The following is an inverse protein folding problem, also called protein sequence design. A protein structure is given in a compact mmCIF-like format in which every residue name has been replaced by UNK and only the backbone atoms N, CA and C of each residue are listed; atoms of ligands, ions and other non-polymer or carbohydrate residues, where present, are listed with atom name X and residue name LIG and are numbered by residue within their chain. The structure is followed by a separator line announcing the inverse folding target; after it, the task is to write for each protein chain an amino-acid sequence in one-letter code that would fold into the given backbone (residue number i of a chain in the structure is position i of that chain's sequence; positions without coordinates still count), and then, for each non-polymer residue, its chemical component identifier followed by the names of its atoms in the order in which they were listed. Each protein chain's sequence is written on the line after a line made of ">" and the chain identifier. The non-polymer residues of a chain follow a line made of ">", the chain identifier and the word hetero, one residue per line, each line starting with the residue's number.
data_IF_382441752071
#
_entry.id   IF_382441752071
#
_cell.length_a   1.000
_cell.length_b   1.000
_cell.length_c   1.000
_cell.angle_alpha   90.00
_cell.angle_beta   90.00
_cell.angle_gamma   90.00
#
_symmetry.space_group_name_H-M   'P 1'
#
loop_
_entity.id
_entity.type
_entity.pdbx_description
1 polymer ?
#
# COMPACT_ATOMS: atom_id res chain seq x y z
N UNK A 1 -22.66 31.22 -5.81
CA UNK A 1 -21.81 31.32 -5.07
C UNK A 1 -21.13 29.94 -4.33
N UNK A 2 -19.75 30.01 -4.09
CA UNK A 2 -19.43 28.32 -4.09
C UNK A 2 -18.77 28.31 -2.81
N UNK A 3 -19.52 27.80 -1.89
CA UNK A 3 -19.25 26.87 -0.78
C UNK A 3 -18.05 25.84 -0.36
N UNK A 4 -17.44 26.13 0.63
CA UNK A 4 -16.19 24.64 0.54
C UNK A 4 -16.62 24.61 2.41
N UNK A 5 -16.42 23.40 2.56
CA UNK A 5 -16.57 22.57 4.30
C UNK A 5 -15.75 21.75 4.10
N UNK A 6 -14.64 21.15 5.45
CA UNK A 6 -14.47 20.14 5.88
C UNK A 6 -15.25 19.07 6.46
N UNK A 7 -15.28 17.89 6.01
CA UNK A 7 -16.54 16.77 6.11
C UNK A 7 -16.33 16.52 7.58
N UNK A 8 -15.41 16.67 7.98
CA UNK A 8 -15.51 16.77 9.43
C UNK A 8 -15.98 17.62 10.76
N UNK A 9 -16.54 18.63 10.17
CA UNK A 9 -17.32 19.72 10.95
C UNK A 9 -19.06 18.87 11.49
N UNK A 10 -19.24 19.02 12.10
CA UNK A 10 -20.68 19.63 12.25
C UNK A 10 -21.69 19.75 11.36
N UNK A 11 -22.11 18.95 10.72
CA UNK A 11 -23.11 19.27 9.41
C UNK A 11 -24.26 20.26 10.25
N UNK A 12 -25.17 20.24 11.13
CA UNK A 12 -25.47 20.90 11.92
C UNK A 12 -25.28 22.85 12.32
N UNK A 13 -24.13 22.40 12.49
CA UNK A 13 -23.45 23.92 12.63
C UNK A 13 -23.30 24.44 11.54
N UNK A 14 -22.57 23.62 10.79
CA UNK A 14 -22.30 24.12 9.04
C UNK A 14 -23.69 24.37 8.85
N UNK A 15 -24.73 23.84 8.42
CA UNK A 15 -26.03 24.14 8.15
C UNK A 15 -27.04 25.63 8.61
N UNK A 16 -26.75 25.74 9.68
CA UNK A 16 -26.79 27.34 10.33
C UNK A 16 -26.29 28.20 10.11
N UNK A 17 -25.14 27.85 9.66
CA UNK A 17 -24.13 29.36 9.37
C UNK A 17 -24.61 29.73 7.29
N UNK A 18 -24.80 28.56 6.91
CA UNK A 18 -25.09 28.37 5.72
C UNK A 18 -26.21 29.19 5.26
N UNK A 19 -27.62 29.10 5.97
CA UNK A 19 -28.63 29.40 6.05
C UNK A 19 -28.56 31.24 6.32
N UNK A 20 -28.08 31.51 6.89
CA UNK A 20 -27.54 33.05 7.49
C UNK A 20 -26.89 33.65 6.57
N UNK A 21 -26.06 33.03 5.41
CA UNK A 21 -25.20 33.56 4.23
C UNK A 21 -26.94 33.38 3.25
N UNK A 22 -27.47 31.88 2.77
CA UNK A 22 -28.26 32.04 1.91
C UNK A 22 -29.50 32.88 2.19
N UNK A 23 -30.04 33.01 3.50
CA UNK A 23 -31.49 34.01 3.02
C UNK A 23 -31.19 35.36 2.72
N UNK A 24 -30.25 36.18 2.74
CA UNK A 24 -29.37 36.83 1.71
C UNK A 24 -30.01 36.97 0.52
N UNK A 25 -30.18 35.62 0.02
CA UNK A 25 -30.03 35.52 -1.61
C UNK A 25 -31.41 34.57 -1.47
N UNK A 26 -32.30 35.36 -2.74
CA UNK A 26 -33.61 34.73 -3.22
C UNK A 26 -33.64 33.17 -2.95
N UNK A 27 -34.45 32.36 -2.90
CA UNK A 27 -34.74 30.77 -2.95
C UNK A 27 -33.98 30.09 -4.16
N UNK A 28 -32.73 30.19 -4.41
CA UNK A 28 -31.97 29.21 -5.14
C UNK A 28 -31.74 28.06 -4.40
N UNK A 29 -32.20 27.22 -5.21
CA UNK A 29 -31.48 25.60 -4.61
C UNK A 29 -30.17 25.60 -5.66
N UNK A 30 -29.76 25.50 -4.22
CA UNK A 30 -27.87 25.04 -3.67
C UNK A 30 -27.50 23.25 -4.18
N UNK A 31 -27.12 23.28 -5.16
CA UNK A 31 -26.61 22.03 -5.18
C UNK A 31 -25.37 22.18 -4.45
N UNK A 32 -24.96 20.44 -3.96
CA UNK A 32 -23.82 20.53 -2.84
C UNK A 32 -23.41 18.83 -3.34
N UNK A 33 -21.96 18.79 -3.32
CA UNK A 33 -21.48 17.68 -3.82
C UNK A 33 -20.41 17.15 -2.39
N UNK A 34 -20.29 15.92 -2.21
CA UNK A 34 -19.47 15.31 -1.17
C UNK A 34 -18.15 14.89 -2.26
N UNK A 35 -17.00 15.40 -1.89
CA UNK A 35 -15.93 14.61 -2.74
C UNK A 35 -15.02 13.91 -1.56
N UNK A 36 -15.00 12.68 -1.61
CA UNK A 36 -14.59 11.34 -0.28
C UNK A 36 -15.07 10.13 -0.34
N UNK A 37 -14.00 9.15 0.23
CA UNK A 37 -14.47 7.85 0.11
C UNK A 37 -15.33 7.08 0.91
N UNK A 38 -15.65 8.30 2.56
CA UNK A 38 -16.68 7.87 3.30
C UNK A 38 -17.96 7.89 2.99
N UNK A 39 -18.84 6.74 2.17
CA UNK A 39 -19.92 6.89 2.04
C UNK A 39 -21.00 7.12 3.70
N UNK A 40 -20.51 6.45 4.57
CA UNK A 40 -21.15 6.77 5.60
C UNK A 40 -21.41 8.06 6.14
N UNK A 41 -20.37 9.06 6.45
CA UNK A 41 -20.06 10.39 6.65
C UNK A 41 -21.06 11.14 5.29
N UNK A 42 -20.62 10.80 4.02
CA UNK A 42 -21.68 11.30 3.13
C UNK A 42 -22.96 11.19 3.28
N UNK A 43 -23.61 10.09 3.81
CA UNK A 43 -25.06 9.64 4.08
C UNK A 43 -25.14 11.04 5.35
N UNK A 44 -24.78 10.96 6.39
CA UNK A 44 -24.96 11.87 7.90
C UNK A 44 -25.05 13.46 7.06
N UNK A 45 -24.13 13.65 5.89
CA UNK A 45 -24.28 14.83 5.41
C UNK A 45 -25.32 15.22 4.60
N UNK A 46 -25.96 14.25 3.61
CA UNK A 46 -27.59 14.34 2.95
C UNK A 46 -28.51 14.46 4.25
N UNK A 47 -28.38 13.53 5.16
CA UNK A 47 -29.21 13.48 6.17
C UNK A 47 -29.52 15.07 6.79
N UNK A 48 -28.42 15.60 6.59
CA UNK A 48 -28.29 16.97 7.68
C UNK A 48 -29.25 18.15 6.57
N UNK A 49 -28.72 17.53 5.41
CA UNK A 49 -28.91 19.13 4.20
C UNK A 49 -30.66 18.99 3.95
N UNK A 50 -30.86 17.68 4.01
CA UNK A 50 -32.00 17.64 3.32
C UNK A 50 -32.71 18.27 2.38
N UNK A 51 -33.71 18.20 1.78
CA UNK A 51 -34.37 18.51 0.17
C UNK A 51 -34.60 19.60 0.10
N UNK A 52 -33.57 20.63 0.34
CA UNK A 52 -33.33 22.09 0.47
C UNK A 52 -32.23 22.24 -0.74
N UNK A 53 -31.27 21.17 -0.61
CA UNK A 53 -30.11 21.34 -1.09
C UNK A 53 -29.81 19.80 -2.52
N UNK A 54 -29.81 19.89 -3.48
CA UNK A 54 -29.69 19.42 -4.61
C UNK A 54 -28.73 18.36 -4.68
N UNK A 55 -28.13 17.29 -4.14
CA UNK A 55 -27.25 16.32 -4.48
C UNK A 55 -26.48 15.91 -5.90
N UNK A 56 -25.48 16.03 -6.18
CA UNK A 56 -24.72 15.92 -7.52
C UNK A 56 -23.82 14.88 -7.57
N UNK A 57 -24.76 14.30 -8.06
CA UNK A 57 -24.05 12.56 -8.16
C UNK A 57 -22.99 12.50 -9.74
N UNK A 58 -22.08 11.95 -9.09
CA UNK A 58 -20.44 12.45 -9.82
C UNK A 58 -20.24 10.70 -10.29
N UNK A 59 -21.11 9.62 -9.63
CA UNK A 59 -20.21 8.35 -9.65
C UNK A 59 -19.94 7.69 -11.12
N UNK A 60 -19.76 7.98 -12.05
CA UNK A 60 -19.62 7.69 -13.51
C UNK A 60 -18.81 8.56 -14.13
N UNK A 61 -19.03 10.14 -13.74
CA UNK A 61 -17.57 10.76 -14.36
C UNK A 61 -16.31 10.49 -13.52
N UNK A 62 -16.05 10.02 -11.52
CA UNK A 62 -15.20 9.25 -11.14
C UNK A 62 -14.80 7.95 -11.71
N UNK A 63 -15.70 7.08 -12.18
CA UNK A 63 -15.43 6.04 -13.09
C UNK A 63 -14.46 5.80 -14.03
N UNK A 64 -15.29 7.06 -15.05
CA UNK A 64 -14.72 7.58 -16.34
C UNK A 64 -13.40 8.48 -16.54
N UNK A 65 -13.12 9.07 -15.39
CA UNK A 65 -11.89 9.91 -15.03
C UNK A 65 -10.86 9.05 -14.34
N UNK A 66 -11.43 8.18 -13.54
CA UNK A 66 -10.40 6.79 -13.01
C UNK A 66 -9.63 6.35 -13.84
N UNK A 67 -10.58 6.33 -15.26
CA UNK A 67 -10.31 5.11 -16.22
C UNK A 67 -9.11 5.91 -17.35
N UNK A 68 -9.49 7.33 -17.64
CA UNK A 68 -8.87 8.24 -18.51
C UNK A 68 -7.28 8.49 -18.09
N UNK A 69 -7.55 8.70 -16.01
CA UNK A 69 -6.26 8.87 -15.59
C UNK A 69 -5.32 8.00 -15.37
N UNK A 70 -5.76 6.95 -15.60
CA UNK A 70 -4.58 5.67 -14.75
C UNK A 70 -3.37 5.60 -15.96
N UNK A 71 -3.41 5.54 -17.18
CA UNK A 71 -2.25 5.46 -17.63
C UNK A 71 -1.34 6.98 -17.46
N UNK A 72 -1.81 8.09 -17.83
CA UNK A 72 -0.97 9.20 -16.86
C UNK A 72 -0.91 9.12 -15.95
N UNK A 73 -1.35 8.55 -14.81
CA UNK A 73 -0.97 8.54 -13.39
C UNK A 73 0.41 7.38 -13.49
N UNK A 74 0.41 6.45 -14.11
CA UNK A 74 1.34 5.61 -14.16
C UNK A 74 2.56 6.06 -14.72
N UNK A 75 2.49 6.57 -15.82
CA UNK A 75 3.60 7.48 -16.75
C UNK A 75 4.42 8.38 -15.73
N UNK A 76 3.30 9.08 -15.12
CA UNK A 76 3.86 10.31 -13.79
C UNK A 76 4.78 9.71 -13.18
N UNK A 77 4.58 8.64 -12.38
CA UNK A 77 4.91 7.70 -11.56
C UNK A 77 5.94 7.19 -12.03
N UNK A 78 6.12 6.74 -13.06
CA UNK A 78 7.19 5.87 -14.04
C UNK A 78 8.34 7.23 -14.07
N UNK A 79 8.22 8.64 -14.01
CA UNK A 79 9.28 9.39 -14.29
C UNK A 79 9.61 10.01 -13.18
N UNK A 80 8.95 9.93 -11.90
CA UNK A 80 9.13 9.88 -10.25
C UNK A 80 9.97 9.14 -9.87
N UNK A 81 9.68 7.82 -10.38
CA UNK A 81 10.29 5.79 -10.06
C UNK A 81 12.25 6.79 -10.71
N UNK A 82 12.33 6.21 -12.00
CA UNK A 82 13.67 7.12 -12.40
C UNK A 82 14.54 7.77 -11.97
N UNK A 83 13.74 9.04 -11.46
CA UNK A 83 14.56 10.54 -10.69
C UNK A 83 14.69 10.27 -9.27
N UNK A 84 14.10 8.96 -8.42
CA UNK A 84 14.33 9.08 -6.88
C UNK A 84 14.89 7.54 -6.78
N UNK A 85 15.25 6.27 -7.62
CA UNK A 85 14.95 5.14 -7.58
C UNK A 85 16.31 5.06 -6.63
N UNK A 86 15.30 4.47 -5.60
CA UNK A 86 16.01 4.10 -4.48
C UNK A 86 15.04 3.53 -3.32
N UNK A 87 15.78 3.02 -2.30
CA UNK A 87 14.82 1.93 -0.95
C UNK A 87 13.62 3.03 -1.07
N UNK A 88 14.10 4.11 -0.72
CA UNK A 88 13.50 5.09 0.45
C UNK A 88 12.07 5.75 -0.96
N UNK A 89 12.09 5.47 -2.39
CA UNK A 89 11.57 5.82 -3.01
C UNK A 89 10.25 4.60 -3.38
N UNK A 90 10.61 3.10 -3.31
CA UNK A 90 10.00 2.18 -3.86
C UNK A 90 9.53 1.31 -2.52
N UNK A 91 9.52 2.23 -1.50
CA UNK A 91 8.90 1.41 0.22
C UNK A 91 8.49 2.72 0.64
N UNK A 92 8.24 3.62 -0.44
CA UNK A 92 6.99 4.81 -0.32
C UNK A 92 5.40 4.35 -0.74
N UNK A 93 4.44 4.59 -0.05
CA UNK A 93 2.93 4.81 -0.43
C UNK A 93 2.73 4.99 -2.04
N UNK A 94 3.28 6.66 -2.28
CA UNK A 94 3.61 6.91 -3.09
C UNK A 94 3.39 5.89 -4.59
N UNK A 95 4.98 5.24 -4.50
CA UNK A 95 5.54 4.35 -5.18
C UNK A 95 5.12 3.44 -5.30
N UNK A 96 4.14 3.08 -4.00
CA UNK A 96 3.22 1.74 -3.81
C UNK A 96 2.06 1.75 -4.60
N UNK A 97 1.47 2.77 -4.86
CA UNK A 97 0.15 3.22 -5.50
C UNK A 97 -0.72 2.11 -4.99
N UNK A 98 -0.84 1.58 -4.04
CA UNK A 98 -2.21 0.92 -3.12
C UNK A 98 -3.16 1.81 -3.62
N UNK A 99 -4.18 1.74 -3.88
CA UNK A 99 -5.92 2.16 -4.14
C UNK A 99 -6.65 1.84 -3.49
N UNK A 100 -6.32 0.53 -2.56
CA UNK A 100 -7.28 0.02 -1.44
C UNK A 100 -7.39 0.88 -0.05
N UNK A 101 -6.02 1.72 -0.32
CA UNK A 101 -6.14 2.65 1.07
C UNK A 101 -6.31 3.99 0.43
N UNK A 102 -6.23 4.49 1.29
CA UNK A 102 -6.24 6.45 0.96
C UNK A 102 -4.92 6.95 0.13
N UNK A 103 -5.45 7.00 -1.15
CA UNK A 103 -4.50 7.01 -2.62
C UNK A 103 -4.82 8.31 -2.93
N UNK A 104 -3.30 8.81 -3.43
CA UNK A 104 -2.84 9.88 -4.10
C UNK A 104 -3.77 10.03 -5.17
N UNK A 105 -4.08 9.11 -6.02
CA UNK A 105 -4.75 8.78 -7.25
C UNK A 105 -6.21 9.18 -7.01
N UNK A 106 -6.76 8.71 -5.68
CA UNK A 106 -8.54 8.93 -5.44
C UNK A 106 -8.08 10.90 -5.48
N UNK A 107 -7.09 11.64 -4.72
CA UNK A 107 -7.25 12.64 -4.01
C UNK A 107 -7.15 13.55 -5.59
N UNK A 108 -6.47 13.59 -6.66
CA UNK A 108 -6.49 13.68 -7.73
C UNK A 108 -7.79 13.82 -8.49
N UNK A 109 -8.42 12.47 -8.72
CA UNK A 109 -9.68 12.19 -9.09
C UNK A 109 -11.21 13.34 -8.47
N UNK A 110 -10.38 13.19 -7.44
CA UNK A 110 -11.96 13.95 -6.50
C UNK A 110 -11.15 15.62 -6.57
N UNK A 111 -10.18 16.06 -6.68
CA UNK A 111 -9.84 17.19 -6.92
C UNK A 111 -10.25 17.60 -8.37
N UNK A 112 -9.79 17.07 -9.90
CA UNK A 112 -10.30 17.56 -10.97
C UNK A 112 -11.86 17.34 -11.16
N UNK A 113 -12.70 16.69 -10.47
CA UNK A 113 -14.04 16.58 -10.36
C UNK A 113 -14.71 17.87 -9.59
N UNK A 114 -13.72 18.53 -8.51
CA UNK A 114 -14.22 19.79 -7.97
C UNK A 114 -14.06 20.84 -9.02
N UNK A 115 -12.82 20.75 -9.70
CA UNK A 115 -12.84 21.59 -10.69
C UNK A 115 -13.49 21.75 -11.95
N UNK A 116 -13.90 20.64 -12.28
CA UNK A 116 -15.23 20.56 -13.72
C UNK A 116 -16.69 20.70 -13.02
N UNK A 117 -17.01 20.69 -11.82
CA UNK A 117 -17.96 20.99 -11.22
C UNK A 117 -18.31 22.52 -10.98
N UNK A 118 -16.96 23.35 -10.92
CA UNK A 118 -16.77 24.57 -10.67
C UNK A 118 -17.35 25.21 -12.04
N UNK A 119 -16.67 24.53 -13.25
CA UNK A 119 -16.97 25.21 -14.80
C UNK A 119 -18.28 24.69 -15.39
N UNK A 120 -19.22 24.19 -14.69
CA UNK A 120 -20.68 23.45 -14.59
C UNK A 120 -21.44 24.94 -14.48
N UNK A 121 -21.17 25.84 -13.93
CA UNK A 121 -21.67 27.15 -13.88
C UNK A 121 -22.82 27.05 -12.91
N UNK A 122 -23.05 26.04 -11.80
CA UNK A 122 -24.40 26.31 -10.83
C UNK A 122 -24.29 27.52 -9.99
N UNK A 123 -25.57 27.79 -10.06
CA UNK A 123 -25.66 29.19 -9.51
C UNK A 123 -25.30 29.42 -7.76
N UNK A 124 -24.87 28.22 -7.06
CA UNK A 124 -25.20 28.02 -5.69
C UNK A 124 -24.75 26.61 -5.79
N UNK A 125 -23.28 26.50 -5.30
CA UNK A 125 -22.60 24.60 -5.27
C UNK A 125 -22.21 24.75 -3.88
N UNK A 126 -21.98 23.83 -2.76
CA UNK A 126 -22.10 23.84 -1.33
C UNK A 126 -20.91 22.08 -1.86
N UNK A 127 -19.64 22.39 -1.66
CA UNK A 127 -18.58 21.33 -1.42
C UNK A 127 -18.13 21.00 0.24
N UNK A 128 -18.85 19.61 0.07
CA UNK A 128 -18.15 19.02 1.32
C UNK A 128 -16.66 17.97 0.70
N UNK A 129 -15.68 18.21 1.31
CA UNK A 129 -13.92 17.84 1.14
C UNK A 129 -14.05 16.44 2.25
N UNK A 130 -13.96 15.37 2.10
CA UNK A 130 -12.88 14.48 3.23
C UNK A 130 -11.58 14.74 3.11
N UNK A 131 -10.74 14.92 2.25
CA UNK A 131 -9.39 14.99 2.20
C UNK A 131 -9.01 16.67 2.28
N UNK A 132 -8.46 17.40 3.49
CA UNK A 132 -7.65 18.36 3.74
C UNK A 132 -6.96 18.88 2.58
N UNK A 133 -6.41 17.77 2.14
CA UNK A 133 -5.32 18.85 0.43
C UNK A 133 -6.11 19.22 -0.52
N UNK A 134 -6.96 17.81 -0.86
CA UNK A 134 -8.17 18.26 -1.79
C UNK A 134 -8.85 19.90 -2.06
N UNK A 135 -9.49 19.70 -0.76
CA UNK A 135 -10.09 21.00 -0.11
C UNK A 135 -8.98 22.51 -0.38
N UNK A 136 -7.79 22.04 0.12
CA UNK A 136 -6.80 23.25 0.02
C UNK A 136 -6.65 23.63 -1.28
N UNK A 137 -6.60 22.55 -2.14
CA UNK A 137 -5.99 22.61 -3.80
C UNK A 137 -7.20 23.28 -4.47
N UNK A 138 -8.79 22.62 -4.03
CA UNK A 138 -9.77 23.33 -4.67
C UNK A 138 -9.80 24.99 -4.46
N UNK A 139 -9.76 25.15 -2.92
CA UNK A 139 -9.73 26.83 -2.43
C UNK A 139 -8.49 27.34 -3.43
N UNK A 140 -7.50 26.96 -3.41
CA UNK A 140 -6.36 27.70 -4.34
C UNK A 140 -6.85 27.70 -6.05
N UNK A 141 -7.62 27.23 -6.08
CA UNK A 141 -8.06 27.22 -7.97
C UNK A 141 -9.25 28.15 -7.53
N UNK A 142 -10.24 28.18 -6.62
CA UNK A 142 -11.32 29.14 -6.53
C UNK A 142 -11.32 30.41 -6.19
N UNK A 143 -10.44 30.87 -5.24
CA UNK A 143 -9.54 31.85 -4.83
C UNK A 143 -9.42 33.31 -6.38
N UNK A 144 -9.27 32.41 -7.23
CA UNK A 144 -8.84 33.37 -8.39
C UNK A 144 -10.54 34.07 -9.17
N UNK A 145 -11.06 32.98 -8.67
CA UNK A 145 -11.76 33.21 -9.67
C UNK A 145 -13.40 33.57 -8.78
N UNK A 146 -14.07 34.66 -8.80
CA UNK A 146 -15.35 35.83 -8.38
C UNK A 146 -15.67 34.56 -8.14
N UNK A 147 -16.40 34.91 -6.17
CA UNK A 147 -17.52 34.66 -5.81
C UNK A 147 -17.28 33.36 -4.75
N UNK A 148 -16.36 33.11 -4.10
CA UNK A 148 -16.36 32.20 -3.33
C UNK A 148 -16.24 32.79 -2.01
N UNK A 149 -17.23 31.53 -1.12
CA UNK A 149 -17.50 32.13 0.13
C UNK A 149 -17.28 31.06 0.94
N UNK A 150 -15.90 31.18 1.88
CA UNK A 150 -15.54 29.59 3.17
C UNK A 150 -16.57 29.90 3.92
N UNK A 151 -17.01 28.18 4.44
CA UNK A 151 -18.22 28.27 5.62
C UNK A 151 -17.12 28.32 7.02
N UNK A 152 -15.79 27.42 6.87
CA UNK A 152 -14.69 27.44 7.93
C UNK A 152 -13.65 27.49 7.58
N UNK A 153 -13.05 29.32 7.64
CA UNK A 153 -12.24 29.54 6.80
C UNK A 153 -10.49 29.18 7.12
N UNK A 154 -10.17 27.67 6.26
CA UNK A 154 -8.66 27.72 6.82
C UNK A 154 -7.45 28.58 6.61
N UNK A 155 -7.84 29.70 6.08
CA UNK A 155 -6.85 31.09 5.70
C UNK A 155 -7.19 32.38 6.91
N UNK A 156 -8.10 32.25 7.40
CA UNK A 156 -7.97 32.84 8.57
C UNK A 156 -6.77 33.09 9.31
N UNK A 157 -5.96 31.97 9.58
CA UNK A 157 -4.82 32.07 11.05
C UNK A 157 -3.54 31.23 9.31
N UNK A 158 -2.65 32.91 9.66
CA UNK A 158 -1.44 32.29 9.02
C UNK A 158 -0.49 30.97 9.88
N UNK A 159 -1.20 31.73 11.08
CA UNK A 159 -0.67 30.77 11.83
C UNK A 159 -1.15 29.10 11.96
N UNK A 160 -2.12 28.91 11.30
CA UNK A 160 -3.02 27.65 11.11
C UNK A 160 -1.91 26.78 9.74
N UNK A 161 -1.66 27.50 8.89
CA UNK A 161 -0.66 26.87 7.99
C UNK A 161 0.64 26.53 8.57
N UNK A 162 1.35 27.67 9.24
CA UNK A 162 2.12 27.16 10.06
C UNK A 162 2.39 26.09 11.31
N UNK A 163 1.09 25.91 12.01
CA UNK A 163 0.58 24.96 12.74
C UNK A 163 0.16 23.60 12.19
N UNK A 164 -0.29 23.68 10.88
CA UNK A 164 -0.12 22.43 10.17
C UNK A 164 1.29 21.92 9.20
N UNK A 165 2.24 22.71 9.03
CA UNK A 165 3.67 22.25 8.90
C UNK A 165 4.12 21.67 10.16
N UNK A 166 3.54 22.29 11.23
CA UNK A 166 4.13 21.75 12.50
C UNK A 166 3.10 20.59 13.34
N UNK A 167 2.33 20.48 12.68
CA UNK A 167 0.96 19.05 13.34
C UNK A 167 1.53 17.87 12.40
N UNK A 168 1.86 18.10 11.21
CA UNK A 168 2.06 16.91 9.66
C UNK A 168 3.69 16.77 10.60
N UNK A 169 4.54 17.92 10.90
CA UNK A 169 5.79 17.08 11.53
C UNK A 169 6.00 16.06 12.53
N UNK A 170 4.68 17.07 13.68
CA UNK A 170 4.38 16.16 15.03
C UNK A 170 3.96 14.69 14.55
N UNK A 171 2.98 14.89 13.31
CA UNK A 171 2.43 13.62 13.24
C UNK A 171 3.69 12.69 12.96
N UNK A 172 4.79 13.19 11.75
CA UNK A 172 5.80 12.32 11.36
C UNK A 172 6.17 12.16 12.50
N UNK A 173 6.59 12.89 13.35
CA UNK A 173 7.67 12.31 14.58
C UNK A 173 6.86 11.46 15.75
N UNK A 174 5.88 11.60 15.77
CA UNK A 174 4.81 10.48 16.61
C UNK A 174 4.79 9.62 15.75
N UNK A 175 4.58 9.40 14.67
CA UNK A 175 4.54 8.13 13.59
C UNK A 175 6.33 7.28 14.29
N UNK A 176 7.13 8.17 13.73
CA UNK A 176 8.46 7.78 14.25
C UNK A 176 8.80 6.86 15.35
N UNK A 177 8.39 8.32 16.28
CA UNK A 177 8.60 7.34 17.79
C UNK A 177 7.80 6.28 18.30
N UNK A 178 7.07 6.23 17.87
CA UNK A 178 5.61 4.58 18.41
C UNK A 178 6.22 3.76 17.28
N UNK A 179 6.60 4.23 15.64
CA UNK A 179 7.26 2.73 14.99
C UNK A 179 8.83 2.38 16.01
N UNK A 180 9.53 3.19 16.37
CA UNK A 180 10.82 3.07 16.98
C UNK A 180 10.47 2.31 18.16
N UNK A 181 9.73 2.81 19.47
CA UNK A 181 8.82 1.79 20.57
C UNK A 181 8.54 0.33 20.24
N UNK A 182 7.48 0.15 19.32
CA UNK A 182 6.95 -0.79 18.70
C UNK A 182 8.07 -2.11 18.38
N UNK A 183 8.79 -1.50 18.23
CA UNK A 183 9.72 -2.20 17.32
C UNK A 183 10.61 -2.80 18.01
N UNK A 184 11.38 -1.84 19.11
CA UNK A 184 11.95 -2.65 20.19
C UNK A 184 11.51 -3.19 21.11
N UNK A 185 10.30 -2.93 21.51
CA UNK A 185 9.52 -4.17 22.28
C UNK A 185 9.22 -5.21 21.73
N UNK A 186 9.07 -5.36 20.22
CA UNK A 186 9.39 -6.81 19.83
C UNK A 186 11.19 -7.13 19.54
N UNK A 187 11.52 -6.50 19.45
CA UNK A 187 13.45 -6.62 19.12
C UNK A 187 13.41 -7.23 21.13
N UNK A 188 12.96 -6.52 21.98
CA UNK A 188 13.36 -7.17 23.34
C UNK A 188 13.05 -8.91 23.58
N UNK A 189 11.29 -8.96 23.47
CA UNK A 189 10.69 -10.58 22.86
C UNK A 189 11.42 -11.47 22.75
N UNK A 190 12.00 -10.94 20.84
CA UNK A 190 12.79 -11.47 20.08
C UNK A 190 14.19 -12.38 20.52
N UNK A 191 14.50 -11.24 21.40
CA UNK A 191 16.14 -11.80 21.91
C UNK A 191 15.69 -12.52 23.83
N UNK A 192 14.83 -12.37 24.05
CA UNK A 192 14.18 -12.88 25.51
C UNK A 192 14.20 -14.64 24.95
N UNK A 193 13.58 -14.75 23.80
CA UNK A 193 13.22 -16.79 24.06
C UNK A 193 14.30 -16.71 23.22
N UNK A 194 14.86 -18.50 23.29
CA UNK A 194 15.86 -18.87 23.23
C UNK A 194 16.19 -18.89 21.89
N UNK A 195 17.45 -18.36 20.76
CA UNK A 195 17.74 -18.59 19.63
C UNK A 195 18.13 -20.11 19.25
N UNK A 196 16.93 -20.46 18.59
CA UNK A 196 17.53 -21.75 17.38
C UNK A 196 17.10 -20.92 16.40
N UNK A 197 18.82 -20.78 15.75
CA UNK A 197 18.90 -20.67 14.27
C UNK A 197 18.25 -21.95 14.20
N UNK A 198 17.85 -22.25 12.47
CA UNK A 198 17.47 -23.03 11.84
C UNK A 198 19.25 -23.95 11.66
N UNK A 199 18.36 -25.36 12.25
CA UNK A 199 19.94 -26.71 12.45
C UNK A 199 20.33 -26.87 10.75
N UNK A 200 19.48 -26.63 9.96
CA UNK A 200 19.54 -26.71 8.49
C UNK A 200 20.42 -25.65 8.04
N UNK A 201 20.82 -24.84 8.26
CA UNK A 201 21.84 -24.29 7.57
C UNK A 201 23.03 -24.67 7.51
N UNK A 202 23.39 -25.42 8.49
CA UNK A 202 24.62 -26.53 8.22
C UNK A 202 24.69 -27.26 8.04
N UNK A 203 23.28 -27.92 7.04
CA UNK A 203 23.20 -29.12 6.76
C UNK A 203 24.04 -29.08 5.01
N UNK A 204 24.84 -30.03 4.54
CA UNK A 204 24.58 -30.22 3.04
C UNK A 204 23.94 -30.80 2.49
N UNK A 205 23.16 -29.76 2.10
CA UNK A 205 21.93 -29.89 1.17
C UNK A 205 22.45 -29.14 -0.47
N UNK A 206 22.47 -29.53 -1.24
CA UNK A 206 22.77 -28.83 -2.47
C UNK A 206 22.11 -27.04 -3.12
N UNK A 207 20.65 -27.53 -2.63
CA UNK A 207 19.48 -26.60 -2.62
C UNK A 207 18.56 -25.67 -1.97
N UNK A 208 19.16 -24.55 -1.47
CA UNK A 208 17.86 -24.21 -0.48
C UNK A 208 16.82 -22.67 -0.67
N UNK A 209 15.49 -23.01 -0.42
CA UNK A 209 14.67 -22.29 -0.38
C UNK A 209 14.09 -21.30 0.51
N UNK A 210 13.42 -19.98 0.39
CA UNK A 210 13.36 -19.67 1.10
C UNK A 210 12.00 -19.26 1.09
N UNK A 211 10.78 -19.19 1.91
CA UNK A 211 9.40 -19.12 1.61
C UNK A 211 9.37 -17.80 2.54
N UNK A 212 9.20 -16.72 1.94
CA UNK A 212 8.34 -15.54 2.91
C UNK A 212 6.65 -15.41 2.65
N UNK A 213 6.34 -15.89 4.12
CA UNK A 213 5.07 -15.99 3.86
C UNK A 213 3.78 -15.29 4.49
N UNK A 214 2.63 -14.80 4.69
CA UNK A 214 1.43 -13.96 5.53
C UNK A 214 1.24 -15.15 6.19
N UNK A 215 1.27 -15.14 7.68
CA UNK A 215 0.92 -16.10 8.80
C UNK A 215 -0.38 -15.48 9.38
N UNK A 216 -1.42 -15.59 9.49
CA UNK A 216 -2.57 -15.31 10.12
C UNK A 216 -2.71 -15.96 11.49
N UNK A 217 -3.47 -16.64 12.37
CA UNK A 217 -4.02 -17.19 13.40
C UNK A 217 -4.30 -18.15 13.17
N UNK A 218 -4.73 -18.88 11.85
CA UNK A 218 -5.10 -20.50 11.44
C UNK A 218 -4.30 -21.04 11.31
N UNK A 219 -3.23 -20.36 11.39
CA UNK A 219 -1.57 -21.16 10.76
C UNK A 219 -1.00 -22.21 12.12
N UNK A 220 -1.41 -21.33 13.28
CA UNK A 220 -0.95 -21.89 14.51
C UNK A 220 -1.95 -23.35 14.89
N UNK A 221 -2.46 -23.94 14.15
CA UNK A 221 -3.04 -25.17 14.59
C UNK A 221 -2.95 -25.75 16.30
N UNK A 222 -4.27 -26.43 16.55
CA UNK A 222 -3.99 -26.84 17.88
C UNK A 222 -3.37 -27.90 17.99
N UNK A 223 -3.26 -28.77 16.62
CA UNK A 223 -2.41 -30.61 16.48
C UNK A 223 -1.15 -30.14 16.60
N UNK A 224 -0.43 -28.59 16.77
CA UNK A 224 0.70 -28.22 16.07
C UNK A 224 0.93 -28.21 14.96
N UNK A 225 0.53 -28.44 13.59
CA UNK A 225 0.80 -28.89 12.66
C UNK A 225 0.45 -26.88 11.70
N UNK A 226 1.62 -26.68 10.92
CA UNK A 226 1.28 -25.29 10.29
C UNK A 226 0.48 -25.50 9.63
N UNK A 227 -0.83 -24.46 9.44
CA UNK A 227 -2.04 -24.52 8.62
C UNK A 227 -1.54 -23.30 7.25
N UNK A 228 -0.86 -23.60 6.19
CA UNK A 228 -0.18 -22.68 5.67
C UNK A 228 -1.79 -22.34 4.71
N UNK A 229 -2.27 -21.10 4.45
CA UNK A 229 -3.22 -20.45 4.04
C UNK A 229 -2.97 -19.82 2.08
N UNK A 230 -1.66 -19.55 1.78
CA UNK A 230 -1.14 -18.61 0.48
C UNK A 230 -0.39 -19.82 -0.06
N UNK A 231 0.89 -20.52 0.60
CA UNK A 231 1.40 -21.94 0.00
C UNK A 231 0.92 -23.01 0.36
N UNK A 232 -0.32 -23.62 0.57
CA UNK A 232 -0.70 -24.85 1.37
C UNK A 232 0.04 -25.89 0.48
N UNK A 233 0.64 -26.62 1.12
CA UNK A 233 1.32 -28.36 0.62
C UNK A 233 3.07 -27.44 -0.26
N UNK A 234 2.66 -26.35 -0.36
CA UNK A 234 4.67 -25.83 -1.52
C UNK A 234 5.52 -26.19 -0.39
N UNK A 235 5.76 -26.15 0.43
CA UNK A 235 6.68 -26.65 1.52
C UNK A 235 7.00 -27.97 1.22
N UNK A 236 6.27 -29.19 1.52
CA UNK A 236 6.47 -30.59 1.48
C UNK A 236 6.81 -30.88 0.13
N UNK A 237 6.17 -30.05 -0.78
CA UNK A 237 6.41 -30.32 -2.37
C UNK A 237 7.61 -29.99 -2.73
N UNK A 238 8.33 -28.81 -2.35
CA UNK A 238 9.88 -28.61 -2.39
C UNK A 238 10.79 -29.79 -1.70
N UNK A 239 10.19 -29.92 -0.91
CA UNK A 239 10.96 -30.80 0.02
C UNK A 239 11.49 -32.18 -0.46
N UNK A 240 10.36 -33.01 -0.97
CA UNK A 240 9.97 -34.10 -1.55
C UNK A 240 11.32 -34.35 -2.94
N UNK A 241 11.12 -33.15 -3.44
CA UNK A 241 12.25 -32.57 -4.44
C UNK A 241 13.69 -32.36 -4.10
N UNK A 242 13.89 -32.92 -2.65
CA UNK A 242 15.34 -32.71 -2.40
C UNK A 242 15.98 -31.18 -2.00
N UNK A 243 14.81 -30.22 -1.85
CA UNK A 243 14.68 -29.23 -1.59
C UNK A 243 15.22 -28.64 -0.03
N UNK A 244 16.17 -27.84 0.62
CA UNK A 244 16.01 -27.46 2.22
C UNK A 244 15.24 -26.29 2.07
N UNK A 245 14.00 -26.13 2.88
CA UNK A 245 12.79 -24.90 2.55
C UNK A 245 12.89 -24.70 4.31
N UNK A 246 13.27 -23.06 3.80
CA UNK A 246 13.03 -22.36 5.79
C UNK A 246 12.17 -21.04 5.19
N UNK A 247 11.39 -20.85 6.39
CA UNK A 247 10.16 -20.03 6.11
C UNK A 247 10.87 -18.43 6.92
N UNK A 248 10.11 -17.17 6.53
CA UNK A 248 10.69 -16.28 6.72
C UNK A 248 8.86 -15.72 7.16
N UNK A 249 8.43 -15.93 8.52
CA UNK A 249 6.60 -16.01 8.92
C UNK A 249 6.66 -13.74 8.71
N UNK A 250 5.65 -13.64 8.15
CA UNK A 250 5.13 -12.51 8.40
C UNK A 250 3.77 -12.60 9.02
N UNK A 251 4.04 -11.97 10.25
CA UNK A 251 2.68 -12.16 11.74
C UNK A 251 1.81 -11.59 11.00
N UNK A 252 0.74 -11.75 10.45
CA UNK A 252 -0.33 -10.47 10.38
C UNK A 252 -1.62 -11.20 10.85
N UNK A 253 -2.76 -10.16 11.68
CA UNK A 253 -4.44 -10.66 12.15
C UNK A 253 -4.08 -12.04 13.16
N UNK A 254 -3.04 -12.03 14.04
CA UNK A 254 -2.67 -12.63 14.92
C UNK A 254 -3.43 -12.47 15.91
N UNK A 255 -4.48 -13.32 16.77
CA UNK A 255 -4.93 -13.15 18.36
C UNK A 255 -4.10 -13.18 19.33
N UNK A 256 -2.90 -14.22 19.45
CA UNK A 256 -1.77 -14.09 19.96
C UNK A 256 -0.89 -12.96 20.05
N UNK A 257 0.21 -12.93 21.53
CA UNK A 257 0.90 -12.20 21.11
C UNK A 257 2.26 -12.44 20.36
N UNK A 258 2.92 -11.77 20.26
CA UNK A 258 4.79 -11.95 19.33
C UNK A 258 5.62 -12.98 20.27
N UNK A 259 5.45 -12.82 21.56
CA UNK A 259 6.14 -13.85 21.75
C UNK A 259 4.82 -15.02 22.33
N UNK A 260 4.11 -15.26 22.16
CA UNK A 260 3.63 -16.64 22.16
C UNK A 260 3.74 -17.04 21.09
N UNK A 261 3.72 -16.48 20.16
CA UNK A 261 4.08 -17.15 18.32
C UNK A 261 5.37 -17.64 18.19
N UNK A 262 6.37 -17.07 18.90
CA UNK A 262 7.78 -17.50 19.19
C UNK A 262 7.91 -18.55 19.81
N UNK A 263 6.76 -18.59 20.86
CA UNK A 263 7.21 -20.22 21.30
C UNK A 263 6.54 -21.35 20.63
N UNK A 264 6.06 -20.87 20.16
CA UNK A 264 5.29 -21.61 19.12
C UNK A 264 6.00 -21.73 18.02
N UNK A 265 6.84 -21.42 17.28
CA UNK A 265 7.81 -21.24 16.42
C UNK A 265 8.72 -22.79 16.96
N UNK A 266 9.53 -22.32 18.26
CA UNK A 266 10.10 -22.96 19.19
C UNK A 266 9.85 -24.40 19.26
N UNK A 267 8.68 -24.91 19.79
CA UNK A 267 7.42 -26.03 20.08
C UNK A 267 7.83 -27.06 19.26
N UNK A 268 7.45 -26.47 17.75
CA UNK A 268 6.50 -26.99 16.60
C UNK A 268 7.45 -27.51 15.38
N UNK A 269 7.14 -28.12 14.21
CA UNK A 269 7.95 -28.37 13.35
C UNK A 269 8.15 -27.32 12.43
N UNK A 270 9.52 -27.51 11.76
CA UNK A 270 9.70 -26.31 10.78
C UNK A 270 11.19 -25.33 10.96
N UNK A 271 11.92 -25.00 10.11
CA UNK A 271 12.65 -24.28 10.17
C UNK A 271 12.59 -23.01 9.89
N UNK A 272 12.39 -21.88 11.19
CA UNK A 272 12.24 -20.42 10.57
C UNK A 272 13.44 -19.57 10.90
N UNK A 273 13.00 -18.11 10.31
CA UNK A 273 13.97 -17.16 10.04
C UNK A 273 13.19 -16.01 10.76
N UNK A 274 13.46 -16.00 12.26
CA UNK A 274 12.52 -14.99 13.12
C UNK A 274 13.47 -13.50 12.54
N UNK A 275 12.93 -12.49 11.75
CA UNK A 275 13.60 -11.26 11.38
C UNK A 275 14.25 -10.51 12.35
N UNK A 276 13.23 -10.72 13.43
CA UNK A 276 13.54 -9.37 14.53
C UNK A 276 14.91 -10.22 15.68
N UNK A 277 15.22 -11.32 15.44
CA UNK A 277 16.04 -12.00 15.97
C UNK A 277 17.66 -11.34 15.76
N UNK A 278 17.78 -10.67 14.12
CA UNK A 278 18.58 -10.29 13.24
C UNK A 278 18.92 -9.13 13.71
N UNK A 279 18.06 -8.34 14.16
CA UNK A 279 17.84 -6.84 14.22
C UNK A 279 18.43 -6.11 15.51
N UNK A 280 19.56 -4.92 15.08
CA UNK A 280 19.55 -4.09 16.08
C UNK A 280 18.62 -3.16 16.34
N UNK A 281 19.48 -2.23 17.64
CA UNK A 281 18.98 -0.94 17.48
C UNK A 281 19.38 -0.10 16.40
N UNK A 282 20.45 -0.38 16.35
CA UNK A 282 21.18 0.45 14.71
C UNK A 282 20.69 0.37 13.26
N UNK A 283 19.80 -0.92 13.47
CA UNK A 283 18.92 -1.09 12.30
C UNK A 283 17.46 -0.46 12.26
N UNK A 284 17.13 -0.23 13.26
CA UNK A 284 15.75 0.25 13.80
C UNK A 284 15.89 2.13 13.38
N UNK A 285 17.45 2.33 14.10
CA UNK A 285 17.53 3.54 14.04
C UNK A 285 17.51 4.17 11.88
N UNK A 286 18.00 3.40 11.86
CA UNK A 286 18.44 3.08 10.57
C UNK A 286 17.14 3.17 9.40
N UNK A 287 16.01 2.36 9.95
CA UNK A 287 14.99 2.04 8.91
C UNK A 287 14.23 3.23 9.33
N UNK A 288 13.96 4.64 10.55
CA UNK A 288 13.71 5.15 10.81
C UNK A 288 14.02 6.61 9.90
N UNK A 289 15.71 6.35 10.15
CA UNK A 289 15.93 7.73 8.79
C UNK A 289 15.44 7.37 7.16
N UNK A 290 14.83 5.74 6.74
CA UNK A 290 14.40 5.62 5.13
C UNK A 290 13.05 6.28 5.67
N UNK A 291 12.51 6.25 6.34
CA UNK A 291 10.58 6.35 6.96
C UNK A 291 10.63 7.90 6.95
N UNK A 292 11.96 8.62 7.26
CA UNK A 292 12.14 10.32 7.09
C UNK A 292 12.35 10.69 5.81
N UNK A 293 13.23 9.86 4.48
CA UNK A 293 13.44 10.06 3.38
C UNK A 293 12.40 10.30 2.83
N UNK A 294 11.23 9.16 3.04
CA UNK A 294 10.09 8.54 2.45
C UNK A 294 9.59 9.91 2.59
N UNK A 295 8.97 10.64 3.86
CA UNK A 295 8.24 11.89 4.21
C UNK A 295 8.60 12.91 3.64
N UNK A 296 9.44 13.03 3.05
CA UNK A 296 10.16 14.03 2.08
C UNK A 296 10.15 13.70 0.52
N UNK A 297 9.83 12.60 -0.12
CA UNK A 297 9.72 12.70 -1.66
C UNK A 297 8.54 12.67 -1.85
N UNK A 298 8.01 12.81 -3.26
CA UNK A 298 8.94 13.14 -4.05
C UNK A 298 9.26 14.85 -3.62
N UNK A 299 10.48 15.33 -3.39
CA UNK A 299 10.74 16.80 -3.21
C UNK A 299 10.13 17.53 -4.01
N UNK A 300 10.36 17.76 -5.25
CA UNK A 300 9.70 18.58 -6.26
C UNK A 300 8.54 17.68 -7.24
N UNK A 301 7.73 17.95 -7.25
CA UNK A 301 6.04 17.74 -6.97
C UNK A 301 6.20 18.08 -8.90
N UNK A 302 6.20 17.68 -10.07
CA UNK A 302 5.94 17.75 -11.22
C UNK A 302 4.47 17.78 -11.29
N UNK A 303 3.68 18.92 -12.61
CA UNK A 303 2.07 19.19 -13.00
C UNK A 303 1.85 17.51 -13.12
N UNK A 304 0.51 17.58 -12.71
CA UNK A 304 -0.31 15.96 -13.59
C UNK A 304 -1.23 16.67 -14.22
N UNK A 305 -1.36 16.68 -15.94
CA UNK A 305 -1.98 16.70 -16.68
C UNK A 305 -2.55 18.24 -16.48
N UNK A 306 -1.41 19.03 -16.47
CA UNK A 306 -1.28 20.58 -16.11
C UNK A 306 -1.95 20.63 -14.94
N UNK A 307 -2.13 20.50 -13.82
CA UNK A 307 -2.91 20.42 -12.65
C UNK A 307 -1.44 20.16 -11.28
N UNK A 308 -1.51 21.47 -10.74
CA UNK A 308 -0.62 21.29 -9.57
C UNK A 308 -1.51 20.25 -8.30
N UNK A 309 -0.51 19.46 -7.96
CA UNK A 309 -0.78 18.51 -6.79
C UNK A 309 -0.24 18.40 -5.79
N UNK A 310 0.80 19.74 -5.04
CA UNK A 310 2.06 19.39 -4.11
C UNK A 310 0.94 19.58 -3.09
N UNK A 311 0.08 19.93 -2.94
CA UNK A 311 -0.57 19.37 -1.71
C UNK A 311 -1.49 17.98 -0.96
N UNK A 312 -1.55 17.21 -2.25
CA UNK A 312 -2.06 16.40 -2.37
C UNK A 312 -1.11 15.25 -2.56
N UNK A 313 0.21 15.47 -3.21
CA UNK A 313 1.20 14.41 -2.67
C UNK A 313 1.69 15.03 -1.53
N UNK A 314 2.05 15.61 -1.04
CA UNK A 314 2.76 16.26 0.48
C UNK A 314 1.45 15.03 1.48
N UNK A 315 0.15 15.53 1.68
CA UNK A 315 -0.85 14.45 2.44
C UNK A 315 -0.57 13.15 2.01
N UNK A 316 -0.39 12.65 0.83
CA UNK A 316 -0.01 11.43 0.46
C UNK A 316 1.41 10.75 1.29
N UNK A 317 2.30 11.36 1.55
CA UNK A 317 2.87 10.68 2.08
C UNK A 317 3.13 10.47 3.31
N UNK A 318 2.16 9.63 3.47
CA UNK A 318 2.05 8.83 4.81
C UNK A 318 2.94 7.57 5.31
N UNK A 319 2.78 7.71 6.40
CA UNK A 319 4.09 6.56 7.18
C UNK A 319 3.81 5.25 6.37
N UNK A 320 5.08 4.34 6.32
CA UNK A 320 5.23 3.32 6.30
C UNK A 320 5.49 2.20 7.31
N UNK A 321 5.26 1.30 7.28
CA UNK A 321 5.74 0.37 8.37
C UNK A 321 7.28 0.38 8.42
N UNK A 322 7.82 0.27 9.39
CA UNK A 322 9.00 -0.14 9.19
C UNK A 322 10.02 -1.05 9.37
N UNK A 323 9.11 -2.47 9.38
CA UNK A 323 8.88 -3.52 9.33
C UNK A 323 9.40 -4.11 7.81
N UNK A 324 9.07 -3.28 6.81
CA UNK A 324 9.08 -3.64 5.32
C UNK A 324 10.30 -3.27 4.80
N UNK A 325 11.08 -1.89 5.64
CA UNK A 325 11.68 -1.64 5.45
C UNK A 325 13.13 -2.28 5.89
N UNK A 326 13.22 -3.16 7.10
CA UNK A 326 13.87 -3.62 7.92
C UNK A 326 13.91 -5.23 7.11
N UNK A 327 13.78 -5.39 6.44
CA UNK A 327 13.67 -6.81 5.82
C UNK A 327 14.97 -6.31 4.31
N UNK A 328 15.46 -5.54 4.31
CA UNK A 328 16.23 -4.73 3.46
C UNK A 328 17.94 -5.53 4.61
N UNK A 329 17.83 -5.22 5.70
CA UNK A 329 18.90 -5.28 6.78
C UNK A 329 18.50 -7.00 7.62
N UNK A 330 17.39 -7.37 7.17
CA UNK A 330 17.48 -9.21 7.24
C UNK A 330 18.35 -9.25 6.55
N UNK A 331 18.38 -9.38 4.67
CA UNK A 331 19.14 -9.87 3.58
C UNK A 331 20.74 -9.94 4.02
N UNK A 332 21.05 -8.15 4.31
CA UNK A 332 21.75 -7.57 4.52
C UNK A 332 23.12 -8.78 5.92
N UNK A 333 22.43 -8.89 6.63
CA UNK A 333 23.00 -9.40 8.12
C UNK A 333 22.68 -11.35 7.37
N UNK A 334 22.19 -12.20 6.89
CA UNK A 334 21.69 -13.16 6.56
C UNK A 334 23.40 -13.46 5.49
N UNK A 335 23.66 -12.59 4.84
CA UNK A 335 24.81 -12.65 3.95
C UNK A 335 25.86 -12.58 4.63
N UNK A 336 26.27 -11.32 5.46
CA UNK A 336 27.17 -11.04 6.24
C UNK A 336 27.60 -12.29 7.39
N UNK A 337 26.16 -13.18 7.92
CA UNK A 337 26.34 -14.27 8.77
C UNK A 337 26.66 -15.46 7.89
N UNK A 338 27.21 -15.67 6.50
CA UNK A 338 27.05 -16.95 5.88
C UNK A 338 25.29 -17.56 5.63
N UNK A 339 24.32 -16.95 5.91
CA UNK A 339 23.42 -17.85 5.69
C UNK A 339 22.79 -17.93 4.28
N UNK A 340 22.98 -18.40 2.98
CA UNK A 340 22.70 -18.25 2.06
C UNK A 340 21.75 -19.38 1.50
N UNK A 341 20.84 -18.62 0.49
CA UNK A 341 19.62 -19.58 -0.13
C UNK A 341 20.07 -19.57 -1.78
N UNK A 342 19.61 -20.46 -2.35
CA UNK A 342 19.12 -19.99 -4.05
C UNK A 342 17.88 -19.34 -4.75
N UNK A 343 16.81 -19.60 -3.62
CA UNK A 343 15.86 -19.38 -4.29
C UNK A 343 14.89 -18.94 -3.47
N UNK A 344 14.24 -17.64 -3.71
CA UNK A 344 13.41 -16.41 -2.33
C UNK A 344 12.12 -16.34 -3.10
N UNK A 345 11.16 -17.23 -2.47
CA UNK A 345 9.78 -16.83 -3.00
C UNK A 345 8.81 -16.17 -1.91
N UNK A 346 7.97 -15.14 -2.57
CA UNK A 346 6.86 -14.35 -1.86
C UNK A 346 5.28 -14.44 -2.37
N UNK A 347 4.98 -14.01 -2.13
CA UNK A 347 3.42 -13.26 -2.71
C UNK A 347 3.71 -12.12 -3.51
N UNK A 348 3.12 -11.99 -4.43
CA UNK A 348 3.14 -10.94 -5.77
C UNK A 348 2.17 -9.59 -5.24
N UNK A 349 2.13 -8.34 -4.84
CA UNK A 349 0.78 -7.90 -4.56
C UNK A 349 1.89 -6.25 -5.27
N UNK A 350 2.57 -6.42 -5.51
CA UNK A 350 3.72 -4.98 -5.80
C UNK A 350 3.44 -4.57 -4.82
N UNK A 351 3.75 -4.73 -3.43
CA UNK A 351 3.65 -3.73 -2.25
C UNK A 351 4.75 -3.18 -2.67
N UNK A 352 5.10 -2.39 -1.11
CA UNK A 352 6.24 -1.74 -0.19
C UNK A 352 7.39 -2.84 0.31
N UNK A 353 6.67 -4.19 0.78
CA UNK A 353 7.05 -5.31 1.84
C UNK A 353 7.56 -5.96 0.41
N UNK A 354 7.70 -5.99 -0.34
CA UNK A 354 8.13 -7.20 -1.56
C UNK A 354 9.03 -6.50 -2.13
N UNK A 355 8.89 -5.45 -2.50
CA UNK A 355 10.39 -4.67 -3.29
C UNK A 355 10.81 -3.84 -2.33
N UNK A 356 11.23 -4.09 -1.07
CA UNK A 356 12.17 -4.23 0.04
C UNK A 356 13.11 -5.24 -0.21
N UNK A 357 12.36 -6.67 -0.26
CA UNK A 357 13.19 -7.99 -0.19
C UNK A 357 13.75 -8.33 -1.37
N UNK A 358 13.56 -7.78 -2.73
CA UNK A 358 14.15 -7.40 -3.98
C UNK A 358 15.27 -7.03 -4.08
N UNK A 359 14.75 -5.57 -3.72
CA UNK A 359 15.98 -4.87 -3.67
C UNK A 359 17.17 -5.30 -2.60
N UNK A 360 16.93 -5.63 -1.85
CA UNK A 360 18.06 -6.39 -1.02
C UNK A 360 18.78 -7.72 -1.37
N UNK A 361 18.15 -8.38 -1.91
CA UNK A 361 18.41 -9.92 -2.55
C UNK A 361 19.65 -9.56 -3.73
N UNK A 362 19.04 -8.30 -4.73
CA UNK A 362 19.65 -8.30 -5.97
C UNK A 362 20.95 -7.99 -5.65
N UNK A 363 20.75 -6.87 -4.45
CA UNK A 363 22.18 -6.07 -4.03
C UNK A 363 23.46 -7.18 -2.88
N UNK A 364 22.81 -7.88 -2.45
CA UNK A 364 23.65 -8.88 -1.40
C UNK A 364 23.92 -10.33 -2.07
N UNK A 365 22.69 -10.33 -2.79
CA UNK A 365 22.78 -11.84 -2.90
C UNK A 365 22.06 -11.92 -4.34
N UNK A 366 22.92 -11.25 -5.61
CA UNK A 366 22.18 -11.25 -6.69
C UNK A 366 22.44 -12.68 -7.36
N UNK A 367 22.31 -13.90 -7.04
CA UNK A 367 22.58 -14.99 -7.49
C UNK A 367 21.58 -15.60 -7.02
N UNK A 368 20.76 -15.05 -6.06
CA UNK A 368 19.27 -16.22 -6.03
C UNK A 368 18.30 -15.57 -6.72
N UNK A 369 17.39 -16.63 -6.68
CA UNK A 369 16.45 -16.73 -7.89
C UNK A 369 15.10 -15.97 -7.25
N UNK A 370 14.54 -14.99 -7.70
CA UNK A 370 13.32 -14.32 -6.98
C UNK A 370 12.06 -14.92 -7.48
N UNK A 371 10.78 -15.04 -6.96
CA UNK A 371 9.95 -15.78 -7.44
C UNK A 371 8.93 -15.06 -6.81
N UNK A 372 7.84 -14.22 -7.01
CA UNK A 372 6.64 -13.81 -6.70
C UNK A 372 5.58 -14.83 -7.31
N UNK A 373 4.43 -14.91 -6.28
CA UNK A 373 3.43 -15.37 -6.53
C UNK A 373 1.78 -15.21 -6.90
N UNK A 374 1.60 -15.20 -7.63
CA UNK A 374 0.32 -14.06 -7.47
C UNK A 374 -1.11 -15.15 -6.32
N UNK A 375 -1.62 -15.13 -5.57
CA UNK A 375 -2.74 -15.43 -5.27
C UNK A 375 -4.44 -15.19 -5.15
N UNK A 376 -4.42 -13.92 -5.70
CA UNK A 376 -5.66 -13.35 -6.07
C UNK A 376 -6.62 -14.28 -7.22
N UNK A 377 -7.88 -13.91 -7.42
CA UNK A 377 -8.63 -14.61 -7.96
C UNK A 377 -8.28 -14.14 -9.56
N UNK A 378 -8.71 -12.27 -9.64
CA UNK A 378 -8.12 -11.77 -10.71
C UNK A 378 -7.62 -10.18 -9.80
N UNK A 379 -7.32 -10.06 -11.52
CA UNK A 379 -6.94 -8.19 -11.44
C UNK A 379 -8.10 -7.39 -10.83
N UNK A 380 -8.23 -6.62 -10.21
CA UNK A 380 -9.20 -4.72 -10.37
C UNK A 380 -8.41 -4.04 -10.82
N UNK A 381 -9.04 -3.35 -12.20
CA UNK A 381 -9.00 -2.58 -13.11
C UNK A 381 -8.43 -1.39 -12.43
N UNK A 382 -9.18 -1.08 -11.31
CA UNK A 382 -8.14 -0.02 -10.36
C UNK A 382 -7.45 0.18 -9.27
N UNK A 383 -7.02 -1.60 -8.80
CA UNK A 383 -5.43 -1.37 -8.05
C UNK A 383 -3.99 -1.56 -9.01
N UNK A 384 -3.88 -0.59 -8.41
CA UNK A 384 -2.96 0.20 -9.59
C UNK A 384 -1.57 -0.33 -9.15
N UNK A 385 -0.99 -0.52 -7.92
CA UNK A 385 0.16 -1.35 -7.53
C UNK A 385 0.24 -2.32 -8.64
N UNK A 386 -0.74 -3.22 -9.04
CA UNK A 386 -0.59 -4.83 -10.06
C UNK A 386 -0.50 -4.23 -11.20
N UNK A 387 0.03 -2.52 -11.46
CA UNK A 387 0.08 -1.61 -12.97
C UNK A 387 1.73 -1.58 -12.98
N UNK A 388 2.20 -1.40 -14.30
CA UNK A 388 3.50 -1.22 -14.06
C UNK A 388 3.90 -0.63 -15.87
N UNK A 389 4.12 0.49 -16.08
CA UNK A 389 4.51 0.58 -17.80
C UNK A 389 5.74 -0.14 -17.75
N UNK A 390 5.93 -0.15 -19.29
CA UNK A 390 6.97 -1.03 -19.90
C UNK A 390 8.12 -0.01 -19.69
N UNK A 391 8.40 0.96 -19.65
CA UNK A 391 9.72 1.72 -18.60
C UNK A 391 9.73 1.25 -17.74
N UNK A 392 8.51 1.48 -16.22
CA UNK A 392 8.85 1.52 -15.30
C UNK A 392 9.45 -0.27 -14.81
N UNK A 393 8.94 -1.50 -15.70
CA UNK A 393 8.92 -2.65 -15.66
C UNK A 393 10.90 -3.11 -15.68
N UNK A 394 11.68 -1.82 -16.29
CA UNK A 394 12.79 -2.40 -16.58
C UNK A 394 13.53 -1.91 -15.33
N UNK A 395 13.62 -1.47 -14.56
CA UNK A 395 14.38 -0.82 -12.90
C UNK A 395 13.66 -0.99 -12.03
N UNK A 396 12.19 -1.27 -11.91
CA UNK A 396 11.15 -1.39 -10.78
C UNK A 396 11.53 -2.66 -10.15
N UNK A 397 11.67 -2.88 -8.96
CA UNK A 397 11.95 -4.01 -7.83
C UNK A 397 11.32 -5.34 -8.05
N UNK A 398 10.65 -5.54 -9.40
CA UNK A 398 10.08 -6.41 -9.56
C UNK A 398 10.69 -8.07 -9.45
N UNK A 399 10.35 -9.24 -8.83
CA UNK A 399 11.07 -10.36 -9.12
C UNK A 399 11.14 -11.09 -10.41
N UNK A 400 12.52 -12.04 -10.53
CA UNK A 400 12.62 -12.56 -11.67
C UNK A 400 12.09 -12.84 -12.52
N UNK A 401 11.00 -13.99 -11.77
CA UNK A 401 9.53 -14.25 -12.21
C UNK A 401 8.35 -14.28 -11.19
N UNK A 402 7.12 -13.94 -12.10
CA UNK A 402 5.95 -13.78 -11.42
C UNK A 402 4.91 -15.35 -11.78
N UNK A 403 4.63 -16.14 -10.75
CA UNK A 403 3.91 -16.92 -10.96
C UNK A 403 2.31 -16.94 -10.95
N UNK A 404 1.50 -17.11 -11.77
CA UNK A 404 0.15 -16.46 -12.07
C UNK A 404 -0.32 -18.48 -11.99
N UNK A 405 -1.55 -17.74 -11.10
CA UNK A 405 -2.65 -18.71 -10.86
C UNK A 405 -3.06 -19.70 -12.11
N UNK A 406 -3.22 -18.97 -13.26
CA UNK A 406 -4.10 -18.81 -14.16
C UNK A 406 -3.65 -18.29 -15.79
N UNK A 407 -3.96 -18.28 -16.54
CA UNK A 407 -4.07 -18.25 -17.62
C UNK A 407 -4.77 -16.19 -18.24
N UNK A 408 -6.36 -16.46 -17.57
CA UNK A 408 -6.94 -15.10 -17.62
C UNK A 408 -5.64 -14.42 -16.83
N UNK A 409 -5.45 -14.63 -15.44
CA UNK A 409 -4.17 -13.71 -14.93
C UNK A 409 -2.71 -13.23 -15.76
N UNK A 410 -2.53 -14.50 -16.15
CA UNK A 410 -1.36 -14.06 -17.00
C UNK A 410 -1.73 -13.27 -18.19
N UNK A 411 -2.91 -13.21 -18.88
CA UNK A 411 -3.11 -12.34 -19.70
C UNK A 411 -3.39 -10.81 -19.10
N UNK A 412 -4.27 -10.65 -17.99
CA UNK A 412 -4.58 -9.09 -17.37
C UNK A 412 -2.90 -8.50 -17.04
N UNK A 413 -2.01 -9.61 -16.29
CA UNK A 413 -0.77 -8.91 -16.08
C UNK A 413 -0.10 -8.28 -17.09
N UNK A 414 0.08 -9.43 -18.11
CA UNK A 414 0.06 -8.68 -19.73
C UNK A 414 -0.33 -7.06 -20.31
N UNK A 415 -1.14 -7.50 -19.71
CA UNK A 415 -2.03 -6.08 -20.29
C UNK A 415 -1.88 -4.94 -19.02
N UNK A 416 -2.00 -5.14 -17.92
CA UNK A 416 -0.95 -4.31 -16.75
C UNK A 416 0.20 -3.97 -17.08
N UNK A 417 0.81 -4.42 -18.17
CA UNK A 417 2.44 -3.63 -18.87
C UNK A 417 3.33 -4.48 -18.15
N UNK A 418 3.07 -5.94 -17.62
CA UNK A 418 4.44 -6.70 -17.20
C UNK A 418 4.94 -7.56 -18.45
N UNK A 419 6.24 -7.29 -18.32
CA UNK A 419 7.10 -8.16 -19.55
C UNK A 419 6.84 -9.51 -19.84
N UNK A 420 6.41 -10.25 -20.71
CA UNK A 420 5.68 -11.70 -20.69
C UNK A 420 6.58 -12.66 -20.17
N UNK A 421 8.15 -12.24 -20.60
CA UNK A 421 8.95 -13.51 -20.51
C UNK A 421 9.33 -13.59 -18.76
N UNK A 422 8.64 -12.55 -17.98
CA UNK A 422 8.80 -12.70 -16.65
C UNK A 422 7.62 -13.57 -15.80
N UNK A 423 6.64 -13.70 -16.86
CA UNK A 423 5.32 -14.34 -16.44
C UNK A 423 5.40 -15.75 -16.39
N UNK A 424 5.48 -16.62 -15.17
CA UNK A 424 4.67 -17.97 -15.47
C UNK A 424 3.55 -18.58 -15.39
N UNK A 425 2.85 -19.87 -15.92
CA UNK A 425 1.60 -20.30 -15.31
C UNK A 425 1.66 -21.50 -14.20
N UNK A 426 1.36 -21.47 -13.14
CA UNK A 426 1.70 -22.01 -11.58
C UNK A 426 -0.02 -22.77 -11.17
N UNK A 427 0.62 -23.18 -10.24
CA UNK A 427 -0.62 -24.07 -9.51
C UNK A 427 -1.56 -23.04 -8.96
N UNK A 428 -3.14 -23.00 -8.78
CA UNK A 428 -4.01 -22.23 -7.94
C UNK A 428 -3.35 -21.99 -6.38
N UNK A 429 -2.70 -22.75 -5.75
CA UNK A 429 -2.01 -22.97 -4.38
C UNK A 429 -3.58 -22.97 -3.87
N UNK A 430 -3.73 -21.62 -3.13
CA UNK A 430 -4.69 -21.15 -2.42
C UNK A 430 -5.99 -21.64 -2.66
N UNK A 431 -6.45 -22.25 -3.92
CA UNK A 431 -7.40 -22.52 -4.22
C UNK A 431 -7.71 -24.21 -4.93
N UNK A 432 -6.58 -25.07 -4.36
CA UNK A 432 -6.56 -25.89 -4.76
C UNK A 432 -7.38 -27.11 -4.70
N UNK A 433 -8.72 -26.55 -3.26
CA UNK A 433 -9.57 -27.27 -2.72
C UNK A 433 -10.68 -26.99 -3.59
N UNK A 434 -10.84 -26.43 -4.65
CA UNK A 434 -11.50 -26.16 -6.28
C UNK A 434 -11.47 -27.22 -6.92
N UNK A 435 -10.29 -27.98 -6.82
CA UNK A 435 -10.41 -28.62 -8.02
C UNK A 435 -10.84 -30.13 -7.84
N UNK A 436 -11.82 -30.19 -7.69
CA UNK A 436 -12.60 -31.45 -7.98
C UNK A 436 -11.53 -33.09 -8.23
N UNK A 437 -10.76 -32.41 -9.82
CA UNK A 437 -9.60 -33.34 -10.01
C UNK A 437 -8.36 -33.94 -9.59
N UNK A 438 -8.45 -35.07 -8.84
CA UNK A 438 -7.17 -35.79 -8.54
C UNK A 438 -5.94 -34.96 -9.04
N UNK A 439 -4.73 -34.70 -8.63
CA UNK A 439 -3.60 -33.81 -9.07
C UNK A 439 -2.85 -35.26 -9.79
N UNK A 440 -3.51 -36.42 -10.22
CA UNK A 440 -2.34 -37.38 -10.67
C UNK A 440 -2.71 -36.96 -12.46
N UNK A 441 -3.66 -36.24 -12.67
CA UNK A 441 -3.28 -36.07 -14.72
C UNK A 441 -2.71 -35.15 -15.43
N UNK A 442 -2.25 -34.18 -14.41
CA UNK A 442 -1.61 -33.09 -14.79
C UNK A 442 -0.33 -32.32 -14.15
N UNK A 443 0.44 -33.67 -14.25
CA UNK A 443 1.96 -33.14 -13.93
C UNK A 443 2.91 -32.06 -14.86
N UNK A 444 2.06 -31.26 -15.41
CA UNK A 444 2.56 -30.37 -16.03
C UNK A 444 2.43 -28.55 -15.52
N UNK A 445 1.77 -28.34 -14.93
CA UNK A 445 1.86 -27.53 -13.81
C UNK A 445 2.20 -27.20 -12.86
N UNK A 446 3.22 -27.50 -11.92
CA UNK A 446 3.87 -27.38 -10.67
C UNK A 446 5.30 -27.02 -10.34
N UNK A 447 5.76 -25.71 -10.88
CA UNK A 447 7.04 -25.01 -10.94
C UNK A 447 7.92 -25.43 -11.99
N UNK A 448 7.95 -24.54 -12.59
CA UNK A 448 9.61 -24.63 -13.23
C UNK A 448 10.26 -23.78 -12.44
N UNK A 449 10.83 -24.44 -11.78
CA UNK A 449 12.32 -23.99 -10.91
C UNK A 449 13.48 -24.90 -12.03
#
# INVERSE_FOLDING_TARGET
>A
MIYLCDSNHDPKLVLKKINTLLWKSEFVTTAWVYLGRDYLKSLVWEEALGGKFKKISYSKELQALALIYRQPYLDWITDLGKKYDSLAWWTSRIAERNTMLDSLFHKICYYKIGMDLYNRNYNNIFFIVESHSVMMELFDFFKNKKKLTFIFNPLRNRLVRFKRRYFYFISVLRSLRLAFFNTLVLLKEAHHCIPTLPTSFFKNKDKRVVLHTCIDETYFSEDGCPRERYFPKLKEELESRGFEVVIIPWLFNINRSFSQALVWFEQHEGEYIIPERFYSVFDVIWGLKILWKQSRLPKKVPLFMSMKIDLLVRESRSYNNIKFVLYYRLIKKLKKQKILFDVFIDMFENMLTEKAQVISIRKYMPEVLTIGFWHGSSTYPMMLNLFTTKEESKFAPHPDFIVMNSRLNKDQFIAAGFPQEKLRIGPSLRYQYLSYTPLEENKNYVLVL
#
